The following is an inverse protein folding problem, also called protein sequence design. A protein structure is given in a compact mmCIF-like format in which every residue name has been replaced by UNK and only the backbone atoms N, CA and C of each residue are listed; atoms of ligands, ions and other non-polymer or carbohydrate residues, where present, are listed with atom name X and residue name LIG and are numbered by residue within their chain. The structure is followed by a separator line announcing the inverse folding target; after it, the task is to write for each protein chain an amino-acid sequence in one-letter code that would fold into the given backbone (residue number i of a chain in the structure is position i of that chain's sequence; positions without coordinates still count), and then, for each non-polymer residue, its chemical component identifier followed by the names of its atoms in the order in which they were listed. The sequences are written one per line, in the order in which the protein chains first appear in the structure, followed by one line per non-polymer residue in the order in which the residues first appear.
data_IF_892767036290
#
_entry.id   IF_892767036290
#
_cell.length_a   1.000
_cell.length_b   1.000
_cell.length_c   1.000
_cell.angle_alpha   90.00
_cell.angle_beta   90.00
_cell.angle_gamma   90.00
#
_symmetry.space_group_name_H-M   'P 1'
#
loop_
_entity.id
_entity.type
_entity.pdbx_description
1 polymer ?
#
# COMPACT_ATOMS: atom_id res chain seq x y z
N UNK A 1 -16.06 -22.72 7.69
CA UNK A 1 -15.64 -22.48 6.06
C UNK A 1 -15.00 -20.93 6.07
N UNK A 2 -16.04 -20.25 6.65
CA UNK A 2 -15.93 -18.64 6.99
C UNK A 2 -14.71 -18.19 7.65
N UNK A 3 -14.17 -19.05 8.59
CA UNK A 3 -13.13 -18.48 9.60
C UNK A 3 -11.61 -18.73 8.74
N UNK A 4 -12.04 -19.47 7.70
CA UNK A 4 -10.27 -20.37 7.11
C UNK A 4 -10.87 -19.07 5.89
N UNK A 5 -11.70 -18.69 5.41
CA UNK A 5 -11.71 -17.83 4.12
C UNK A 5 -10.96 -16.46 4.67
N UNK A 6 -11.35 -15.87 5.89
CA UNK A 6 -10.66 -14.72 6.69
C UNK A 6 -9.52 -14.85 7.11
N UNK A 7 -9.25 -15.66 7.28
CA UNK A 7 -7.32 -16.53 7.49
C UNK A 7 -6.56 -16.10 6.32
N UNK A 8 -7.11 -16.61 5.23
CA UNK A 8 -6.53 -16.58 3.94
C UNK A 8 -6.61 -15.35 3.54
N UNK A 9 -7.64 -14.54 3.30
CA UNK A 9 -7.69 -12.98 2.80
C UNK A 9 -7.10 -11.86 3.82
N UNK A 10 -6.39 -12.21 5.32
CA UNK A 10 -5.40 -11.83 6.28
C UNK A 10 -4.40 -12.00 5.72
N UNK A 11 -4.19 -13.22 5.48
CA UNK A 11 -2.56 -13.57 4.86
C UNK A 11 -2.26 -12.73 3.44
N UNK A 12 -3.36 -12.80 2.49
CA UNK A 12 -3.35 -12.28 0.95
C UNK A 12 -2.92 -10.92 1.45
N UNK A 13 -3.70 -9.99 2.26
CA UNK A 13 -3.13 -8.65 2.69
C UNK A 13 -1.95 -8.66 3.11
N UNK A 14 -1.38 -9.44 4.10
CA UNK A 14 0.14 -9.31 4.92
C UNK A 14 0.91 -9.68 3.33
N UNK A 15 0.65 -10.55 2.78
CA UNK A 15 1.99 -10.79 1.63
C UNK A 15 1.48 -9.25 0.80
N UNK A 16 0.43 -8.92 0.23
CA UNK A 16 -0.06 -7.57 -0.35
C UNK A 16 1.19 -6.61 -0.17
N UNK A 17 1.23 -6.46 1.16
CA UNK A 17 2.16 -5.28 1.74
C UNK A 17 3.61 -5.36 1.87
N UNK A 18 4.09 -6.75 1.40
CA UNK A 18 5.20 -6.99 0.77
C UNK A 18 5.85 -5.96 -0.47
N UNK A 19 4.89 -6.12 -1.31
CA UNK A 19 5.07 -4.95 -2.76
C UNK A 19 4.64 -3.51 -2.47
N UNK A 20 5.56 -2.89 -2.51
CA UNK A 20 5.01 -0.80 -2.53
C UNK A 20 4.33 -1.21 -3.34
N UNK A 21 2.98 -0.23 -2.65
CA UNK A 21 1.94 0.48 -3.75
C UNK A 21 0.74 -0.25 -3.59
N UNK A 22 0.90 -1.30 -3.03
CA UNK A 22 -0.12 -2.60 -3.33
C UNK A 22 -1.03 -2.57 -2.10
N UNK A 23 -2.46 -2.38 -2.11
CA UNK A 23 -3.47 -2.01 -1.10
C UNK A 23 -3.51 -3.29 -0.36
N UNK A 24 -2.24 -3.70 0.89
CA UNK A 24 -2.46 -4.67 1.13
C UNK A 24 -3.46 -4.58 2.77
N UNK A 25 -3.26 -3.55 3.24
CA UNK A 25 -3.93 -3.57 4.96
C UNK A 25 -6.00 -3.01 4.16
N UNK A 26 -6.44 -2.56 3.20
CA UNK A 26 -7.03 -2.84 2.44
C UNK A 26 -8.29 -3.96 2.60
N UNK A 27 -6.98 -4.88 1.98
CA UNK A 27 -7.72 -6.21 1.37
C UNK A 27 -8.24 -6.85 3.20
N UNK A 28 -7.16 -6.83 4.17
CA UNK A 28 -7.63 -7.00 5.35
C UNK A 28 -9.05 -6.54 5.80
N UNK A 29 -9.33 -5.00 5.59
CA UNK A 29 -10.31 -4.63 6.45
C UNK A 29 -11.40 -5.09 5.36
N UNK A 30 -11.41 -5.30 4.12
CA UNK A 30 -12.27 -6.45 3.38
C UNK A 30 -12.72 -7.41 4.02
N UNK A 31 -12.23 -8.21 3.73
CA UNK A 31 -11.94 -9.49 4.87
C UNK A 31 -12.86 -8.94 6.03
N UNK A 32 -12.57 -8.36 6.75
CA UNK A 32 -13.25 -8.19 8.30
C UNK A 32 -14.52 -7.84 8.08
N UNK A 33 -14.87 -6.83 6.87
CA UNK A 33 -16.08 -6.51 6.83
C UNK A 33 -17.27 -7.49 5.86
N UNK A 34 -16.56 -8.26 5.19
CA UNK A 34 -16.84 -9.72 4.42
C UNK A 34 -17.46 -10.14 6.08
N UNK A 35 -16.75 -10.96 7.34
CA UNK A 35 -16.54 -11.63 8.53
C UNK A 35 -17.80 -10.66 8.48
N UNK A 36 -18.20 -9.78 9.26
CA UNK A 36 -18.97 -8.84 9.83
C UNK A 36 -20.32 -8.72 9.49
N UNK A 37 -20.54 -8.77 7.89
CA UNK A 37 -21.91 -8.97 7.42
C UNK A 37 -22.17 -10.29 7.51
N UNK A 38 -21.50 -11.23 8.14
CA UNK A 38 -21.87 -13.02 7.35
C UNK A 38 -22.25 -13.44 9.09
N UNK A 39 -21.43 -12.65 10.05
CA UNK A 39 -21.52 -13.09 11.29
C UNK A 39 -22.49 -12.06 11.84
N UNK A 40 -23.50 -10.88 11.68
CA UNK A 40 -24.03 -10.00 12.37
C UNK A 40 -23.70 -9.41 12.85
N UNK A 41 -22.09 -8.72 13.18
CA UNK A 41 -21.16 -8.04 13.43
C UNK A 41 -21.26 -8.46 14.88
N UNK A 42 -21.47 -9.66 15.84
CA UNK A 42 -21.14 -9.76 16.69
C UNK A 42 -19.73 -9.52 17.46
N UNK A 43 -19.08 -10.34 16.63
CA UNK A 43 -17.47 -10.88 16.98
C UNK A 43 -16.47 -9.58 16.36
N UNK A 44 -16.80 -8.98 14.83
CA UNK A 44 -16.32 -8.11 14.44
C UNK A 44 -17.32 -6.87 14.79
N UNK A 45 -17.05 -6.07 16.00
CA UNK A 45 -18.33 -4.72 15.47
C UNK A 45 -18.18 -3.79 14.75
N UNK A 46 -18.82 -2.80 14.62
CA UNK A 46 -18.31 -1.54 13.71
C UNK A 46 -17.06 -0.89 14.41
N UNK A 47 -17.15 -1.12 15.64
CA UNK A 47 -16.38 0.26 16.30
C UNK A 47 -15.00 -0.85 15.75
N UNK A 48 -15.03 -2.09 15.94
CA UNK A 48 -13.44 -3.06 15.66
C UNK A 48 -13.12 -2.85 14.18
N UNK A 49 -14.36 -2.69 13.10
CA UNK A 49 -14.26 -2.28 12.18
C UNK A 49 -13.32 -0.89 11.38
N UNK A 50 -14.11 -0.16 12.52
CA UNK A 50 -13.48 1.14 11.76
C UNK A 50 -11.94 1.61 12.59
N UNK A 51 -11.73 0.95 13.46
CA UNK A 51 -10.34 0.64 13.93
C UNK A 51 -9.02 0.35 13.21
N UNK A 52 -9.67 -1.07 12.06
CA UNK A 52 -9.27 -1.71 11.51
C UNK A 52 -9.30 -0.11 10.27
N UNK A 53 -9.93 0.12 9.58
CA UNK A 53 -9.96 1.22 8.79
C UNK A 53 -9.15 2.16 9.06
N UNK A 54 -9.16 2.80 10.00
CA UNK A 54 -8.20 3.70 10.59
C UNK A 54 -6.83 3.13 10.45
N UNK A 55 -6.28 1.98 11.02
CA UNK A 55 -5.36 1.50 11.13
C UNK A 55 -4.22 1.34 9.41
N UNK A 56 -5.13 1.03 8.53
CA UNK A 56 -5.07 0.32 6.88
C UNK A 56 -4.91 1.90 6.38
N UNK A 57 -5.66 3.06 6.38
CA UNK A 57 -5.19 4.68 6.47
C UNK A 57 -3.79 4.97 6.58
N UNK A 58 -3.59 4.75 7.98
CA UNK A 58 -2.12 5.04 8.34
C UNK A 58 -1.26 4.79 7.59
N UNK A 59 -1.36 3.14 7.47
CA UNK A 59 -0.31 2.32 6.50
C UNK A 59 -0.06 2.74 4.93
N UNK A 60 -1.55 3.04 4.37
CA UNK A 60 -1.23 3.46 2.93
C UNK A 60 -0.69 5.03 3.01
N UNK A 61 -0.79 5.81 4.10
CA UNK A 61 -0.70 7.20 4.17
C UNK A 61 1.10 7.15 4.24
N UNK A 62 1.11 6.16 5.28
CA UNK A 62 2.95 6.59 5.97
C UNK A 62 3.45 5.63 4.91
N UNK A 63 3.08 4.98 3.90
CA UNK A 63 3.85 4.44 2.67
C UNK A 63 3.77 5.58 1.58
N UNK A 64 3.36 6.01 1.00
CA UNK A 64 3.19 7.02 0.13
C UNK A 64 4.37 8.45 0.88
N UNK A 65 4.37 8.67 2.04
CA UNK A 65 4.79 9.99 2.70
C UNK A 65 6.33 9.59 2.62
N UNK A 66 6.66 7.80 2.91
CA UNK A 66 8.22 7.49 2.97
C UNK A 66 8.42 7.41 1.67
N UNK A 67 7.35 6.92 0.44
CA UNK A 67 8.24 7.02 -0.83
C UNK A 67 8.27 8.16 -1.19
N UNK A 68 7.44 9.30 -0.76
CA UNK A 68 8.01 10.41 -1.34
C UNK A 68 9.03 11.58 -0.68
N UNK A 69 9.48 11.14 0.54
CA UNK A 69 10.58 11.48 1.32
C UNK A 69 11.79 10.91 0.51
N UNK A 70 11.48 9.45 0.11
CA UNK A 70 12.69 9.03 -0.61
C UNK A 70 12.99 9.89 -1.90
N UNK A 71 12.10 9.67 -2.99
CA UNK A 71 11.85 10.49 -4.13
C UNK A 71 12.89 12.35 -3.61
N UNK A 72 12.49 12.62 -3.04
CA UNK A 72 12.90 14.44 -2.02
C UNK A 72 14.21 13.96 -1.65
N UNK A 73 14.87 12.96 -1.42
CA UNK A 73 16.29 12.69 -1.19
C UNK A 73 17.21 12.58 -2.14
N UNK A 74 16.34 12.19 -3.30
CA UNK A 74 16.72 12.65 -5.33
C UNK A 74 17.07 13.98 -6.09
N UNK A 75 15.63 14.50 -5.02
CA UNK A 75 15.57 15.56 -5.55
C UNK A 75 14.48 16.06 -6.19
N UNK A 76 13.76 14.94 -6.31
CA UNK A 76 12.49 14.84 -6.46
C UNK A 76 11.29 16.15 -6.28
N UNK A 77 10.41 16.58 -7.62
CA UNK A 77 9.53 17.86 -7.42
C UNK A 77 8.10 16.69 -6.76
N UNK A 78 7.49 17.63 -6.22
CA UNK A 78 6.39 17.58 -5.48
C UNK A 78 5.08 16.62 -7.11
N UNK A 79 5.50 17.11 -8.12
CA UNK A 79 5.01 16.56 -9.33
C UNK A 79 5.68 15.26 -9.63
N UNK A 80 6.98 14.86 -9.40
CA UNK A 80 7.30 13.82 -9.67
C UNK A 80 6.82 12.47 -8.52
N UNK A 81 6.14 12.71 -7.23
CA UNK A 81 5.52 11.92 -6.38
C UNK A 81 4.45 11.32 -6.81
N UNK A 82 3.74 13.03 -7.63
CA UNK A 82 2.61 12.36 -8.18
C UNK A 82 2.71 11.37 -8.86
N UNK A 83 2.96 11.47 -9.88
CA UNK A 83 4.11 11.01 -10.95
C UNK A 83 3.82 9.51 -10.57
N UNK A 84 4.56 8.94 -9.58
CA UNK A 84 4.71 8.10 -8.92
C UNK A 84 3.67 7.38 -8.34
N UNK A 85 2.40 7.97 -7.91
CA UNK A 85 1.81 7.37 -7.36
C UNK A 85 0.70 7.16 -8.76
N UNK A 86 0.34 7.96 -9.08
CA UNK A 86 -0.52 7.72 -11.29
C UNK A 86 0.08 6.54 -11.47
N UNK A 87 1.01 6.53 -11.98
CA UNK A 87 2.13 5.64 -12.08
C UNK A 87 1.65 4.04 -11.91
N UNK A 88 1.67 4.32 -10.45
CA UNK A 88 1.69 2.63 -9.70
C UNK A 88 0.52 2.14 -9.95
N UNK A 89 -0.94 3.26 -9.59
CA UNK A 89 -1.68 2.98 -9.96
C UNK A 89 -2.42 2.54 -11.44
N UNK A 90 -1.52 3.34 -12.42
CA UNK A 90 -2.10 2.94 -14.05
C UNK A 90 -1.03 1.50 -14.21
N UNK A 91 -0.15 0.94 -13.34
CA UNK A 91 0.86 -0.09 -13.18
C UNK A 91 -0.15 -1.09 -12.89
N UNK A 92 -0.96 -0.99 -12.03
CA UNK A 92 -1.58 -2.27 -11.29
C UNK A 92 -2.76 -2.79 -12.01
N UNK A 93 -2.94 -1.74 -12.81
CA UNK A 93 -4.38 -1.90 -14.05
C UNK A 93 -3.76 -2.35 -14.98
N UNK A 94 -2.63 -2.37 -15.75
CA UNK A 94 -1.79 -3.07 -16.76
C UNK A 94 -0.97 -4.15 -16.86
N UNK A 95 -0.36 -3.93 -15.49
CA UNK A 95 1.13 -5.21 -15.26
C UNK A 95 0.92 -5.54 -14.03
N UNK A 96 -0.40 -5.83 -13.07
CA UNK A 96 -0.64 -6.29 -11.67
C UNK A 96 0.07 -5.66 -10.95
N UNK A 97 0.82 -6.82 -9.73
CA UNK A 97 1.76 -6.40 -8.49
C UNK A 97 2.61 -5.52 -9.68
N UNK A 98 3.64 -6.42 -10.45
CA UNK A 98 5.00 -5.92 -11.15
C UNK A 98 4.55 -4.76 -11.92
N UNK A 99 3.65 -4.59 -12.42
CA UNK A 99 2.69 -3.24 -13.08
C UNK A 99 3.17 -1.63 -12.15
N UNK A 100 3.04 -1.92 -10.90
CA UNK A 100 3.16 -1.40 -9.23
C UNK A 100 4.38 -0.54 -9.53
N UNK A 101 5.53 -1.55 -9.53
CA UNK A 101 6.75 -1.31 -9.76
C UNK A 101 7.44 -0.30 -10.51
N UNK A 102 7.12 -0.92 -11.72
CA UNK A 102 7.13 -0.10 -13.18
C UNK A 102 6.61 1.56 -12.95
N UNK A 103 5.48 1.34 -12.89
CA UNK A 103 4.61 2.76 -13.37
C UNK A 103 5.11 3.48 -12.12
N UNK A 104 5.30 3.02 -10.70
CA UNK A 104 5.72 4.56 -9.56
C UNK A 104 7.19 4.80 -9.92
N UNK A 105 7.92 3.87 -11.10
CA UNK A 105 9.02 4.22 -11.59
C UNK A 105 9.25 5.09 -12.73
N UNK A 106 8.50 4.40 -13.79
CA UNK A 106 8.16 5.27 -15.07
C UNK A 106 7.29 6.60 -14.80
N UNK A 107 6.34 6.87 -13.83
CA UNK A 107 5.58 7.69 -13.72
C UNK A 107 6.18 9.35 -13.23
N UNK A 108 7.42 8.50 -12.07
CA UNK A 108 8.08 9.96 -11.73
C UNK A 108 9.11 10.08 -12.43
N UNK A 109 9.56 9.27 -13.72
CA UNK A 109 10.40 9.41 -14.43
C UNK A 109 10.18 10.19 -15.40
N UNK A 110 9.21 9.83 -16.08
CA UNK A 110 8.34 10.64 -17.17
C UNK A 110 8.53 12.17 -16.78
N UNK A 111 7.51 12.31 -15.55
CA UNK A 111 7.21 13.45 -15.13
C UNK A 111 8.37 14.49 -14.70
N UNK A 112 9.21 14.10 -14.09
CA UNK A 112 10.38 14.66 -13.65
C UNK A 112 11.46 15.40 -14.92
N UNK A 113 11.35 14.53 -16.46
CA UNK A 113 11.50 15.03 -17.36
C UNK A 113 10.65 16.04 -18.03
N UNK A 114 9.52 15.73 -17.92
CA UNK A 114 8.62 16.87 -18.29
C UNK A 114 8.51 18.30 -17.76
N UNK A 115 9.29 18.08 -16.69
CA UNK A 115 9.71 19.21 -15.41
C UNK A 115 10.89 19.92 -15.62
N UNK A 116 11.51 19.22 -16.37
CA UNK A 116 13.06 19.83 -17.12
C UNK A 116 14.26 19.10 -16.50
N UNK A 117 14.61 18.38 -15.54
CA UNK A 117 15.01 17.25 -15.34
C UNK A 117 15.83 16.72 -16.27
N UNK A 118 17.13 16.02 -16.47
CA UNK A 118 17.97 15.54 -17.24
C UNK A 118 17.28 13.92 -17.01
N UNK A 119 17.58 13.06 -17.68
CA UNK A 119 17.40 11.46 -17.68
C UNK A 119 17.79 11.16 -16.57
N UNK A 120 19.47 11.22 -15.92
CA UNK A 120 20.36 10.85 -15.18
C UNK A 120 19.48 11.41 -13.38
N UNK A 121 19.34 12.71 -13.63
CA UNK A 121 18.88 13.36 -12.26
C UNK A 121 16.78 12.23 -12.29
N UNK A 122 16.22 12.02 -13.44
CA UNK A 122 14.95 11.85 -13.08
C UNK A 122 14.96 10.37 -12.61
N UNK A 123 15.65 9.95 -13.20
CA UNK A 123 16.10 8.05 -13.05
C UNK A 123 16.63 7.88 -11.19
N UNK A 124 17.01 8.41 -10.77
CA UNK A 124 17.60 8.44 -9.87
C UNK A 124 16.28 9.21 -8.52
N UNK A 125 15.42 10.50 -9.16
CA UNK A 125 14.36 10.32 -8.67
C UNK A 125 13.27 9.64 -8.48
N UNK A 126 12.99 8.31 -9.25
CA UNK A 126 11.94 7.72 -9.41
C UNK A 126 12.66 6.01 -8.84
N UNK A 127 13.75 5.90 -8.49
CA UNK A 127 14.63 4.98 -7.97
C UNK A 127 14.27 5.44 -6.27
N UNK A 128 14.75 6.35 -6.44
CA UNK A 128 14.65 7.28 -4.65
C UNK A 128 12.92 7.31 -4.06
N UNK A 129 11.87 7.13 -5.44
CA UNK A 129 10.72 6.95 -5.01
C UNK A 129 10.65 5.66 -4.52
N UNK A 130 11.29 4.80 -5.04
CA UNK A 130 10.29 3.05 -4.91
C UNK A 130 11.54 2.58 -3.70
N UNK A 131 12.55 3.30 -3.62
CA UNK A 131 13.54 2.56 -2.38
C UNK A 131 12.57 3.24 -1.01
N UNK A 132 12.06 4.51 -1.03
CA UNK A 132 11.35 4.93 0.32
C UNK A 132 9.89 3.91 0.13
N UNK A 133 9.17 3.17 -1.30
CA UNK A 133 7.99 2.96 -0.78
C UNK A 133 8.60 1.34 -0.42
N UNK A 134 9.49 0.85 -0.80
CA UNK A 134 10.08 -0.39 -0.03
C UNK A 134 10.21 -0.33 1.43
N UNK A 135 10.83 0.97 2.02
CA UNK A 135 10.95 1.42 3.31
C UNK A 135 9.79 1.71 3.94
N UNK A 136 8.66 2.24 3.32
CA UNK A 136 7.16 2.46 3.78
C UNK A 136 6.54 1.17 4.01
N UNK A 137 6.28 0.32 2.83
CA UNK A 137 6.04 -0.87 2.92
C UNK A 137 6.38 -2.02 3.99
N UNK A 138 7.60 -1.49 4.88
CA UNK A 138 7.95 -2.54 6.34
C UNK A 138 6.86 -1.85 7.40
N UNK A 139 6.50 -0.79 7.16
CA UNK A 139 5.22 -0.23 8.18
C UNK A 139 4.05 -0.71 7.64
N UNK A 140 3.76 -0.38 6.45
CA UNK A 140 2.47 -1.44 6.00
C UNK A 140 2.12 -2.88 6.23
N UNK A 141 3.79 -3.38 5.93
CA UNK A 141 3.35 -4.84 6.99
C UNK A 141 3.62 -5.19 8.57
N UNK A 142 4.42 -4.06 8.86
CA UNK A 142 4.23 -4.64 10.34
C UNK A 142 2.67 -3.40 11.30
N UNK A 143 2.02 -3.11 10.65
CA UNK A 143 0.58 -2.47 10.86
C UNK A 143 -0.14 -3.87 10.15
N UNK A 144 -0.22 -4.07 8.82
CA UNK A 144 -0.94 -5.13 8.60
C UNK A 144 -0.59 -6.94 9.54
N UNK A 145 0.36 -7.34 9.78
CA UNK A 145 0.42 -8.28 11.14
C UNK A 145 0.07 -7.78 12.32
N UNK A 146 0.00 -6.62 12.35
CA UNK A 146 -0.78 -5.79 13.79
C UNK A 146 -2.57 -6.09 13.59
N UNK A 147 -3.33 -5.65 12.56
CA UNK A 147 -4.36 -5.99 11.69
C UNK A 147 -5.31 -7.29 12.33
N UNK A 148 -4.01 -8.44 11.51
CA UNK A 148 -4.08 -9.51 11.35
C UNK A 148 -4.35 -10.39 12.65
N UNK A 149 -3.42 -10.28 13.83
CA UNK A 149 -3.57 -10.62 15.08
C UNK A 149 -4.83 -10.01 15.49
N UNK A 150 -4.62 -8.53 15.50
CA UNK A 150 -6.52 -8.11 16.46
C UNK A 150 -7.50 -9.00 15.47
N UNK A 151 -7.60 -9.08 14.15
CA UNK A 151 -8.53 -9.75 13.27
C UNK A 151 -8.86 -11.49 13.87
N UNK A 152 -7.51 -12.54 13.88
CA UNK A 152 -7.72 -13.67 14.21
C UNK A 152 -7.89 -13.56 16.08
N UNK A 153 -7.43 -13.04 16.88
CA UNK A 153 -7.97 -12.87 18.31
C UNK A 153 -9.49 -12.58 18.80
N UNK A 154 -10.12 -11.75 17.68
CA UNK A 154 -11.62 -12.05 17.47
C UNK A 154 -12.83 -13.11 16.85
N UNK A 155 -11.94 -13.76 16.18
CA UNK A 155 -12.80 -14.57 15.22
C UNK A 155 -12.11 -16.03 15.81
N UNK A 156 -11.06 -16.57 16.48
CA UNK A 156 -10.32 -17.57 17.05
C UNK A 156 -10.68 -17.78 18.20
#
# INVERSE_FOLDING_TARGET
MIKAIILIMALIGVIGTLLPGLPGTPVIVIGALIYGLLEGFHLVSIKFLLILTGLSIVAEVLEYIVSGIGAKKFGGSKYGIIGAIVGGLIGIIFGGPLGVLVGMLSGSIIVELITGKDLIAAGKIGVGALLGALGGSIFSFLIALLMTGLLLSRVF
#
